data_IF_296910628093
#
_entry.id   IF_296910628093
#
_cell.length_a   1.000
_cell.length_b   1.000
_cell.length_c   1.000
_cell.angle_alpha   90.00
_cell.angle_beta   90.00
_cell.angle_gamma   90.00
#
_symmetry.space_group_name_H-M   'P 1'
#
loop_
_entity.id
_entity.type
_entity.pdbx_description
1 polymer ?
#
# COMPACT_ATOMS: atom_id res chain seq x y z
N UNK A 1 -40.16 -39.94 10.70
CA UNK A 1 -39.03 -39.44 10.75
C UNK A 1 -39.30 -38.19 10.91
N UNK A 2 -38.87 -36.79 11.57
CA UNK A 2 -39.49 -35.58 12.13
C UNK A 2 -38.06 -35.15 11.26
N UNK A 3 -37.98 -34.77 10.17
CA UNK A 3 -37.03 -33.25 9.63
C UNK A 3 -36.95 -32.02 10.59
N UNK A 4 -36.45 -31.63 11.54
CA UNK A 4 -36.28 -30.43 12.37
C UNK A 4 -36.38 -29.49 11.52
N UNK A 5 -35.39 -29.19 10.46
CA UNK A 5 -34.84 -28.50 9.85
C UNK A 5 -35.52 -28.42 7.99
N UNK A 6 -36.56 -29.19 7.69
CA UNK A 6 -36.89 -29.22 6.36
C UNK A 6 -37.46 -28.28 6.13
N UNK A 7 -38.47 -27.50 6.90
CA UNK A 7 -39.03 -26.34 6.62
C UNK A 7 -38.25 -25.14 6.50
N UNK A 8 -37.21 -24.91 7.45
CA UNK A 8 -36.40 -24.01 7.00
C UNK A 8 -35.61 -24.01 5.89
N UNK A 9 -34.80 -25.28 5.42
CA UNK A 9 -34.79 -25.55 4.26
C UNK A 9 -35.03 -25.50 3.18
N UNK A 10 -36.47 -25.25 3.17
CA UNK A 10 -37.31 -25.39 2.05
C UNK A 10 -37.97 -23.57 1.74
N UNK A 11 -37.73 -22.92 3.39
CA UNK A 11 -37.50 -21.45 3.09
C UNK A 11 -37.15 -20.77 3.19
N UNK A 12 -35.68 -21.18 3.04
CA UNK A 12 -34.25 -21.14 2.54
C UNK A 12 -34.25 -20.76 0.93
N UNK A 13 -34.40 -21.94 0.56
CA UNK A 13 -34.50 -22.53 -1.14
C UNK A 13 -35.36 -21.21 -1.89
N UNK A 14 -36.15 -20.39 -1.27
CA UNK A 14 -36.77 -19.31 -1.62
C UNK A 14 -36.51 -18.01 -1.23
N UNK A 15 -35.65 -17.97 -0.49
CA UNK A 15 -35.37 -16.59 -0.35
C UNK A 15 -34.15 -16.14 -1.23
N UNK A 16 -34.12 -14.95 -1.05
CA UNK A 16 -33.55 -14.06 -1.41
C UNK A 16 -31.91 -14.22 -0.83
N UNK A 17 -30.74 -14.48 -1.75
CA UNK A 17 -29.50 -14.66 -1.93
C UNK A 17 -28.79 -13.47 -0.63
N UNK A 18 -28.14 -13.83 0.75
CA UNK A 18 -27.61 -13.04 0.99
C UNK A 18 -26.21 -12.60 0.73
N UNK A 19 -25.70 -13.07 -0.18
CA UNK A 19 -24.66 -12.59 -1.19
C UNK A 19 -24.58 -11.47 -2.30
N UNK A 20 -23.85 -10.19 -2.30
CA UNK A 20 -23.82 -9.23 -3.62
C UNK A 20 -23.23 -10.25 -4.77
N UNK A 21 -24.06 -9.78 -6.06
CA UNK A 21 -23.53 -10.68 -7.25
C UNK A 21 -22.36 -9.65 -7.57
N UNK A 22 -21.12 -9.64 -6.75
CA UNK A 22 -20.05 -9.42 -7.51
C UNK A 22 -19.34 -10.33 -8.57
N UNK A 23 -19.21 -9.75 -9.57
CA UNK A 23 -18.78 -8.74 -10.52
C UNK A 23 -19.93 -7.91 -11.17
N UNK A 24 -21.26 -8.43 -11.32
CA UNK A 24 -22.31 -8.10 -11.72
C UNK A 24 -23.01 -6.65 -11.35
N UNK A 25 -22.44 -6.77 -9.93
CA UNK A 25 -23.15 -5.22 -9.14
C UNK A 25 -22.19 -4.79 -8.05
N UNK A 26 -21.51 -3.99 -8.90
CA UNK A 26 -20.36 -3.44 -8.25
C UNK A 26 -21.06 -2.76 -6.46
N UNK A 27 -20.02 -2.60 -5.76
CA UNK A 27 -20.54 -2.58 -4.24
C UNK A 27 -19.23 -1.65 -4.69
N UNK A 28 -19.53 -0.37 -3.12
CA UNK A 28 -18.50 0.82 -2.95
C UNK A 28 -17.61 0.28 -1.89
N UNK A 29 -16.55 0.70 -2.25
CA UNK A 29 -15.78 0.26 -0.79
C UNK A 29 -16.22 1.31 1.01
N UNK A 30 -16.20 0.43 1.53
CA UNK A 30 -16.76 1.26 3.19
C UNK A 30 -15.85 2.45 2.95
N UNK A 31 -15.98 3.59 4.17
CA UNK A 31 -15.21 4.30 4.55
C UNK A 31 -14.18 3.97 4.88
N UNK A 32 -12.59 4.68 4.34
CA UNK A 32 -11.56 4.06 5.15
C UNK A 32 -10.81 2.41 4.94
N UNK A 33 -11.77 1.85 4.14
CA UNK A 33 -11.04 0.92 2.95
C UNK A 33 -9.54 0.74 2.84
N UNK A 34 -8.71 -0.02 2.98
CA UNK A 34 -7.49 -0.07 2.46
C UNK A 34 -7.05 -0.83 1.46
N UNK A 35 -7.07 -0.23 0.20
CA UNK A 35 -6.85 -0.87 -1.10
C UNK A 35 -5.37 -0.74 -1.44
N UNK A 36 -5.39 -0.83 -3.22
CA UNK A 36 -4.48 -0.77 -3.28
C UNK A 36 -3.16 0.69 -2.97
N UNK A 37 -2.47 0.48 -2.70
CA UNK A 37 -0.88 1.25 -2.49
C UNK A 37 -0.94 2.04 -3.51
N UNK A 38 -0.90 3.49 -3.75
CA UNK A 38 -0.25 4.24 -4.71
C UNK A 38 0.41 4.95 -3.82
N UNK A 39 2.01 5.04 -4.77
CA UNK A 39 3.07 5.40 -4.45
C UNK A 39 3.17 7.17 -4.88
N UNK A 40 3.72 8.16 -4.33
CA UNK A 40 3.84 9.38 -5.42
C UNK A 40 5.47 9.38 -5.19
N UNK A 41 6.74 9.27 -5.90
CA UNK A 41 7.77 9.48 -5.79
C UNK A 41 8.15 10.94 -5.61
N UNK A 42 7.52 11.98 -6.14
CA UNK A 42 8.01 13.86 -6.37
C UNK A 42 7.97 14.35 -4.66
N UNK A 43 6.84 13.35 -4.12
CA UNK A 43 6.78 13.74 -2.44
C UNK A 43 7.91 12.54 -1.70
N UNK A 44 8.44 12.26 -2.09
CA UNK A 44 9.56 11.20 -1.64
C UNK A 44 11.09 11.66 -1.26
N UNK A 45 11.37 11.43 -0.04
CA UNK A 45 12.95 12.19 0.36
C UNK A 45 13.80 10.83 0.76
N UNK A 46 13.14 9.59 0.87
CA UNK A 46 13.78 8.16 0.78
C UNK A 46 14.37 8.07 1.89
N UNK A 47 13.82 8.42 2.98
CA UNK A 47 14.60 8.05 4.65
C UNK A 47 13.98 6.85 4.78
N UNK A 48 13.56 5.75 4.08
CA UNK A 48 13.25 4.65 4.22
C UNK A 48 12.61 3.63 5.75
N UNK A 49 11.90 4.71 6.36
CA UNK A 49 11.05 4.24 7.48
C UNK A 49 10.08 3.55 7.07
N UNK A 50 8.95 3.99 6.00
CA UNK A 50 7.92 2.61 5.29
C UNK A 50 8.36 1.49 5.83
N UNK A 51 10.05 0.90 4.78
CA UNK A 51 10.36 -0.36 4.98
C UNK A 51 10.26 -1.13 6.35
N UNK A 52 11.17 -0.31 7.22
CA UNK A 52 11.27 -0.35 8.18
C UNK A 52 10.48 -0.90 9.37
N UNK A 53 9.01 -0.37 9.40
CA UNK A 53 8.07 -0.58 9.83
C UNK A 53 6.62 -1.80 9.40
N UNK A 54 7.35 -1.93 8.41
CA UNK A 54 6.58 -3.34 7.20
C UNK A 54 6.59 -4.41 7.62
N UNK A 55 5.66 -4.60 8.24
CA UNK A 55 5.76 -6.11 9.02
C UNK A 55 5.55 -7.54 8.16
N UNK A 56 4.95 -7.17 7.39
CA UNK A 56 5.28 -7.82 5.98
C UNK A 56 6.60 -8.35 5.09
N UNK A 57 7.22 -6.84 5.47
CA UNK A 57 9.00 -7.02 4.51
C UNK A 57 8.04 -6.64 2.83
N UNK A 58 7.30 -6.23 2.52
CA UNK A 58 6.52 -6.01 1.51
C UNK A 58 7.10 -4.80 1.03
N UNK A 59 8.14 -4.17 1.33
CA UNK A 59 8.86 -2.56 0.48
C UNK A 59 10.01 -2.95 0.74
N UNK A 60 10.75 -2.85 -0.36
CA UNK A 60 12.10 -3.10 -0.66
C UNK A 60 12.67 -1.59 -1.05
N UNK A 61 13.52 -1.54 -1.11
CA UNK A 61 14.30 0.26 -1.12
C UNK A 61 15.88 0.03 -1.71
N UNK A 62 15.67 0.06 -3.00
CA UNK A 62 17.58 0.26 -3.34
C UNK A 62 17.87 1.68 -3.53
N UNK A 63 18.74 2.11 -3.56
CA UNK A 63 19.85 3.54 -3.95
C UNK A 63 20.98 2.71 -3.95
N UNK A 64 21.28 3.47 -5.29
CA UNK A 64 22.12 3.50 -6.95
C UNK A 64 22.70 4.84 -6.63
N UNK A 65 23.70 5.52 -6.02
CA UNK A 65 24.62 6.33 -6.71
C UNK A 65 25.04 6.57 -7.93
N UNK A 66 23.93 8.17 -8.81
CA UNK A 66 24.12 8.52 -9.68
C UNK A 66 25.43 9.85 -9.81
N UNK A 67 25.49 10.39 -10.75
CA UNK A 67 26.74 11.50 -11.21
C UNK A 67 25.78 12.82 -10.53
N UNK A 68 24.61 12.63 -10.68
CA UNK A 68 23.66 14.05 -10.04
C UNK A 68 23.28 13.55 -8.43
N UNK A 69 23.62 12.89 -7.89
CA UNK A 69 23.15 12.50 -6.76
C UNK A 69 22.57 11.14 -6.29
N UNK A 70 21.41 10.80 -5.58
CA UNK A 70 20.91 9.38 -5.07
C UNK A 70 19.75 8.83 -6.05
N UNK A 71 19.84 7.71 -6.41
CA UNK A 71 18.51 7.82 -7.40
C UNK A 71 17.85 6.31 -6.14
N UNK A 72 16.59 6.62 -5.80
CA UNK A 72 16.38 5.70 -4.67
C UNK A 72 15.00 5.32 -5.62
N UNK A 73 14.86 3.98 -5.35
CA UNK A 73 13.85 3.29 -6.33
C UNK A 73 13.31 2.41 -4.50
N UNK A 74 11.93 2.39 -4.81
CA UNK A 74 10.93 1.67 -3.84
C UNK A 74 10.07 0.97 -4.61
N UNK A 75 9.92 0.11 -4.53
CA UNK A 75 8.93 -1.56 -4.75
C UNK A 75 8.24 -2.01 -3.68
N UNK A 76 7.23 -2.05 -4.10
CA UNK A 76 5.68 -2.07 -3.03
C UNK A 76 5.15 -3.74 -3.49
N UNK A 77 5.62 -5.06 -2.88
CA UNK A 77 5.49 -6.13 -3.24
C UNK A 77 3.61 -6.16 -2.55
N UNK A 78 2.63 -6.16 -2.87
CA UNK A 78 1.23 -6.36 -2.76
C UNK A 78 0.09 -7.81 -2.21
N UNK A 79 1.68 -8.38 -2.86
CA UNK A 79 1.20 -10.30 -2.25
C UNK A 79 1.64 -10.50 -1.08
N UNK A 80 2.68 -9.59 -0.49
CA UNK A 80 3.32 -9.50 0.84
C UNK A 80 3.02 -8.97 1.78
N UNK A 81 1.60 -7.60 1.04
CA UNK A 81 1.44 -6.47 2.06
C UNK A 81 0.42 -7.10 2.66
N UNK A 82 0.19 -6.79 4.57
CA UNK A 82 -1.08 -6.46 5.52
C UNK A 82 -1.94 -5.91 5.18
N UNK A 83 -1.91 -4.99 4.29
CA UNK A 83 -2.35 -3.84 4.52
C UNK A 83 -2.90 -2.87 5.63
N UNK A 84 -1.76 -3.06 6.47
CA UNK A 84 -2.02 -2.61 7.55
C UNK A 84 -1.84 -0.64 7.88
N UNK A 85 -1.74 0.07 6.53
CA UNK A 85 -1.01 1.25 6.61
C UNK A 85 -0.43 2.19 7.64
N UNK A 86 0.44 1.25 7.65
CA UNK A 86 1.38 1.58 8.53
C UNK A 86 2.87 2.39 7.94
N UNK A 87 3.38 2.43 6.63
CA UNK A 87 3.86 2.79 5.97
C UNK A 87 3.12 4.27 5.55
N UNK A 88 2.09 4.49 5.68
CA UNK A 88 1.56 5.93 5.34
C UNK A 88 1.14 6.25 6.34
N UNK A 89 1.41 5.97 7.34
CA UNK A 89 0.74 6.98 8.65
C UNK A 89 2.43 7.76 9.55
N UNK A 90 3.31 6.36 9.11
CA UNK A 90 4.76 7.13 9.48
C UNK A 90 5.57 7.98 8.45
N UNK A 91 4.38 7.76 7.21
CA UNK A 91 5.39 8.95 6.33
C UNK A 91 5.52 9.73 6.35
N UNK A 92 6.09 11.15 6.61
CA UNK A 92 6.16 12.22 7.06
C UNK A 92 5.73 13.31 5.86
N UNK A 93 5.88 13.34 4.94
CA UNK A 93 6.11 13.25 3.65
C UNK A 93 4.80 13.42 2.61
N UNK A 94 3.91 12.21 3.23
CA UNK A 94 2.38 11.74 2.91
C UNK A 94 2.86 11.22 1.51
N UNK A 95 4.11 10.68 1.13
CA UNK A 95 3.92 10.24 -0.31
C UNK A 95 3.39 8.97 -0.73
N UNK A 96 3.23 7.49 0.33
CA UNK A 96 2.22 6.45 0.34
C UNK A 96 0.76 6.91 0.35
N UNK A 97 -0.13 6.66 -0.25
CA UNK A 97 -1.55 6.79 -0.03
C UNK A 97 -2.04 5.47 -0.38
N UNK A 98 -3.34 5.14 0.46
CA UNK A 98 -4.10 3.90 0.30
C UNK A 98 -5.72 4.26 -0.81
N UNK A 99 -5.90 3.80 -1.62
CA UNK A 99 -6.96 3.73 -2.71
C UNK A 99 -8.19 3.10 -2.32
N UNK A 100 -9.67 3.54 -2.83
CA UNK A 100 -10.43 2.50 -2.40
C UNK A 100 -10.69 1.29 -3.34
N UNK A 101 -9.52 1.32 -4.50
CA UNK A 101 -9.82 0.11 -5.09
C UNK A 101 -9.50 -1.26 -4.33
N UNK A 102 -10.42 -2.02 -4.50
CA UNK A 102 -10.48 -3.65 -4.00
C UNK A 102 -10.25 -4.32 -5.23
N UNK A 103 -9.77 -4.68 -6.27
CA UNK A 103 -9.64 -4.92 -7.84
C UNK A 103 -8.54 -5.21 -8.42
N UNK A 104 -8.07 -5.94 -7.07
CA UNK A 104 -6.45 -6.35 -7.03
C UNK A 104 -6.31 -8.02 -7.12
N UNK A 105 -6.40 -8.50 -8.51
CA UNK A 105 -6.67 -9.29 -9.31
C UNK A 105 -5.64 -9.64 -10.56
N UNK A 106 -4.44 -10.88 -9.54
CA UNK A 106 -3.42 -11.13 -10.89
C UNK A 106 -3.12 -11.94 -10.91
N UNK A 107 -2.87 -12.70 -11.75
CA UNK A 107 -2.48 -13.76 -12.53
C UNK A 107 -0.93 -14.25 -11.92
N UNK A 108 0.05 -13.24 -12.67
CA UNK A 108 1.20 -13.01 -12.38
C UNK A 108 1.64 -11.85 -11.04
N UNK A 109 2.70 -12.12 -10.29
CA UNK A 109 3.09 -11.99 -9.24
C UNK A 109 3.72 -10.19 -9.68
N UNK A 110 3.98 -10.25 -10.90
CA UNK A 110 4.69 -8.89 -11.16
C UNK A 110 3.11 -7.90 -11.39
N UNK A 111 2.04 -8.07 -11.80
CA UNK A 111 0.92 -7.24 -11.73
C UNK A 111 0.39 -6.70 -10.40
N UNK A 112 1.20 -7.17 -9.31
CA UNK A 112 1.00 -6.99 -7.81
C UNK A 112 1.98 -5.89 -7.02
N UNK A 113 3.07 -5.40 -8.05
CA UNK A 113 4.42 -5.08 -7.87
C UNK A 113 4.03 -3.35 -8.39
N UNK A 114 4.28 -2.28 -7.53
CA UNK A 114 4.26 -0.96 -7.71
C UNK A 114 5.35 -0.58 -7.26
N UNK A 115 6.38 0.19 -8.34
CA UNK A 115 7.58 0.68 -8.52
C UNK A 115 7.76 2.02 -8.39
N UNK A 116 8.40 3.18 -8.06
CA UNK A 116 8.54 4.13 -8.06
C UNK A 116 10.24 4.44 -7.95
N UNK A 117 10.59 5.24 -8.81
CA UNK A 117 12.21 6.09 -8.31
C UNK A 117 11.68 7.71 -9.17
N UNK A 118 12.94 7.99 -7.91
CA UNK A 118 13.39 9.60 -7.75
C UNK A 118 14.95 9.55 -7.39
N UNK A 119 15.10 10.79 -7.64
CA UNK A 119 16.14 11.05 -7.80
C UNK A 119 16.38 12.24 -6.94
N UNK A 120 17.32 11.62 -6.07
CA UNK A 120 18.03 12.75 -4.68
C UNK A 120 19.26 13.37 -4.86
N UNK A 121 19.10 14.87 -5.45
CA UNK A 121 19.76 15.66 -6.06
C UNK A 121 20.55 15.75 -4.36
N UNK A 122 22.29 15.48 -4.02
CA UNK A 122 22.17 16.09 -2.77
C UNK A 122 22.81 16.93 -2.41
N UNK A 123 22.32 17.93 -1.64
CA UNK A 123 22.51 19.03 -1.51
C UNK A 123 24.09 18.73 -0.26
N UNK A 124 25.11 20.14 -0.79
CA UNK A 124 26.30 19.89 0.03
C UNK A 124 25.95 20.38 1.25
N UNK A 125 26.45 19.22 2.41
CA UNK A 125 26.55 19.41 3.68
C UNK A 125 26.54 20.46 3.88
N UNK A 126 25.50 21.80 4.28
CA UNK A 126 25.89 22.71 5.12
C UNK A 126 26.78 22.56 6.60
N UNK A 127 27.89 23.00 5.85
CA UNK A 127 28.97 23.15 7.65
C UNK A 127 28.11 23.78 8.35
N UNK A 128 28.00 23.47 9.97
CA UNK A 128 27.34 24.22 10.85
C UNK A 128 28.87 25.60 10.98
N UNK A 129 27.84 26.55 11.31
CA UNK A 129 28.53 27.54 11.77
C UNK A 129 29.14 27.90 12.82
N UNK A 130 30.60 27.50 13.42
CA UNK A 130 30.44 27.68 14.46
C UNK A 130 30.97 29.21 14.84
N UNK A 131 29.86 29.77 15.86
CA UNK A 131 30.10 31.28 16.41
C UNK A 131 31.02 31.08 17.74
N UNK A 132 32.42 30.99 16.52
CA UNK A 132 33.19 31.61 18.37
C UNK A 132 32.73 32.94 18.64
N UNK A 133 32.26 32.99 19.74
CA UNK A 133 32.02 33.87 20.84
C UNK A 133 33.46 34.40 21.59
N UNK A 134 34.13 35.17 21.32
CA UNK A 134 35.52 35.96 22.18
C UNK A 134 34.41 36.17 23.32
#
# INVERSE_FOLDING_TARGET
MDFPFAKQAIAQLFSKPSCDMYPFVPSDAAPGYRGRIKYDPDKCHGCGMCARVCSGNAITILKEPVEEGEKITLTFNMGSCTFCKMCADFCATKSITFTDDYHMVATKEEDLIETGSHIKIKKAPVKPVTDEKK
#
